data_IF_049328902183
#
_entry.id   IF_049328902183
#
_cell.length_a   1.000
_cell.length_b   1.000
_cell.length_c   1.000
_cell.angle_alpha   90.00
_cell.angle_beta   90.00
_cell.angle_gamma   90.00
#
_symmetry.space_group_name_H-M   'P 1'
#
loop_
_entity.id
_entity.type
_entity.pdbx_description
1 polymer ?
#
# COMPACT_ATOMS: atom_id res chain seq x y z
N UNK A 1 21.54 8.23 5.01
CA UNK A 1 20.15 8.29 5.62
C UNK A 1 18.92 8.63 4.23
N UNK A 2 18.06 7.01 4.47
CA UNK A 2 17.19 7.65 3.50
C UNK A 2 16.26 8.98 3.40
N UNK A 3 16.44 9.17 2.03
CA UNK A 3 15.59 10.72 1.98
C UNK A 3 13.98 10.29 1.59
N UNK A 4 13.52 10.64 2.63
CA UNK A 4 12.25 10.38 2.40
C UNK A 4 11.70 11.39 1.24
N UNK A 5 11.12 11.64 -0.03
CA UNK A 5 10.54 12.68 -0.96
C UNK A 5 9.70 11.92 -1.11
N UNK A 6 8.48 13.09 -1.29
CA UNK A 6 7.48 12.51 -1.66
C UNK A 6 7.34 13.75 -3.55
N UNK A 7 8.36 12.75 -4.28
CA UNK A 7 8.69 12.96 -5.70
C UNK A 7 7.74 12.46 -6.61
N UNK A 8 6.84 13.05 -7.48
CA UNK A 8 6.03 12.77 -8.41
C UNK A 8 6.97 12.23 -9.17
N UNK A 9 8.34 10.69 -9.17
CA UNK A 9 9.12 10.42 -9.88
C UNK A 9 8.50 10.05 -11.66
N UNK A 10 7.43 8.94 -10.94
CA UNK A 10 6.61 8.95 -12.47
C UNK A 10 5.54 9.71 -12.62
N UNK A 11 5.00 10.00 -13.61
CA UNK A 11 3.87 10.68 -14.38
C UNK A 11 3.05 9.97 -14.12
N UNK A 12 1.16 10.43 -13.33
CA UNK A 12 0.54 9.42 -13.36
C UNK A 12 -0.06 8.60 -14.50
N UNK A 13 0.13 9.32 -15.50
CA UNK A 13 -0.37 9.17 -16.54
C UNK A 13 0.64 8.08 -17.44
N UNK A 14 2.10 7.70 -16.96
CA UNK A 14 2.72 7.03 -17.84
C UNK A 14 2.40 5.73 -17.89
N UNK A 15 3.17 5.11 -18.55
CA UNK A 15 2.81 3.53 -18.46
C UNK A 15 4.02 3.18 -16.88
N UNK A 16 3.58 2.38 -16.37
CA UNK A 16 4.93 2.12 -15.26
C UNK A 16 5.70 1.14 -16.01
N UNK A 17 6.23 0.18 -17.03
CA UNK A 17 6.93 -0.28 -17.75
C UNK A 17 7.68 0.68 -18.28
N UNK A 18 7.59 1.69 -18.53
CA UNK A 18 8.92 3.59 -19.23
C UNK A 18 8.98 4.13 -17.86
N UNK A 19 8.60 3.73 -16.98
CA UNK A 19 9.45 4.67 -15.86
C UNK A 19 10.06 3.89 -14.43
N UNK A 20 9.08 2.29 -14.46
CA UNK A 20 10.00 2.23 -12.93
C UNK A 20 11.42 0.90 -13.99
N UNK A 21 12.35 1.56 -12.87
CA UNK A 21 13.72 0.51 -12.97
C UNK A 21 13.31 -0.77 -12.30
N UNK A 22 14.18 -1.57 -13.08
CA UNK A 22 14.26 -3.35 -12.40
C UNK A 22 14.84 -2.78 -11.10
N UNK A 23 14.03 -3.50 -10.20
CA UNK A 23 14.15 -3.73 -8.53
C UNK A 23 12.99 -2.37 -8.04
N UNK A 24 12.43 -1.95 -8.57
CA UNK A 24 11.19 -0.89 -8.29
C UNK A 24 10.13 -1.33 -7.96
N UNK A 25 9.25 -1.17 -7.17
CA UNK A 25 7.82 -1.02 -6.92
C UNK A 25 6.93 0.23 -7.16
N UNK A 26 5.88 0.32 -7.60
CA UNK A 26 4.90 1.39 -7.41
C UNK A 26 3.98 0.37 -6.54
N UNK A 27 2.97 0.95 -5.73
CA UNK A 27 1.95 0.55 -4.63
C UNK A 27 0.89 2.00 -4.55
N UNK A 28 -0.40 1.69 -5.32
CA UNK A 28 -1.10 2.72 -5.04
C UNK A 28 -1.67 1.99 -3.57
N UNK A 29 -1.88 2.71 -2.56
CA UNK A 29 -2.69 2.23 -1.16
C UNK A 29 -3.97 3.74 -1.09
N UNK A 30 -4.90 2.70 0.10
CA UNK A 30 -6.04 3.41 0.09
C UNK A 30 -5.99 3.07 1.71
N UNK A 31 -7.21 3.63 2.05
CA UNK A 31 -7.64 3.28 3.19
C UNK A 31 -9.59 3.25 3.08
N UNK A 32 -10.38 2.23 3.51
CA UNK A 32 -11.64 2.82 3.94
C UNK A 32 -12.36 2.08 5.19
N UNK A 33 -13.41 3.05 5.48
CA UNK A 33 -14.52 2.63 6.62
C UNK A 33 -15.53 2.69 7.04
N UNK A 34 -16.35 1.47 7.29
CA UNK A 34 -17.62 1.75 7.39
C UNK A 34 -18.00 1.26 8.52
N UNK A 35 -18.83 2.37 8.88
CA UNK A 35 -18.92 2.35 10.60
C UNK A 35 -20.42 1.50 11.17
N UNK A 36 -21.34 1.05 9.64
CA UNK A 36 -22.24 -0.11 10.13
C UNK A 36 -21.27 -1.27 10.60
N UNK A 37 -20.09 -1.39 10.00
CA UNK A 37 -19.54 -2.99 10.37
C UNK A 37 -18.53 -2.81 11.39
N UNK A 38 -18.08 -1.64 11.92
CA UNK A 38 -16.83 -1.01 12.99
C UNK A 38 -15.49 -1.72 12.50
N UNK A 39 -15.34 -1.31 11.13
CA UNK A 39 -14.02 -1.77 10.47
C UNK A 39 -13.64 -0.66 9.55
N UNK A 40 -12.14 -0.46 9.56
CA UNK A 40 -11.67 -0.42 8.80
C UNK A 40 -10.49 -1.06 7.93
N UNK A 41 -10.59 -1.19 6.50
CA UNK A 41 -9.56 -1.75 5.59
C UNK A 41 -9.25 -1.11 5.33
N UNK A 42 -7.94 -2.10 4.16
CA UNK A 42 -6.69 -1.42 3.59
C UNK A 42 -7.04 -2.39 1.92
N UNK A 43 -6.59 -1.16 0.82
CA UNK A 43 -6.32 -1.61 -0.44
C UNK A 43 -5.05 -1.42 -0.97
N UNK A 44 -4.48 -2.45 -1.48
CA UNK A 44 -3.00 -1.82 -2.53
C UNK A 44 -3.15 -2.87 -3.79
N UNK A 45 -2.38 -1.62 -4.43
CA UNK A 45 -2.59 -1.72 -5.65
C UNK A 45 -0.99 -1.94 -6.11
N UNK A 46 -0.22 -3.41 -6.23
CA UNK A 46 1.23 -3.01 -6.07
C UNK A 46 1.31 -3.42 -8.30
N UNK A 47 2.16 -2.51 -8.50
CA UNK A 47 2.71 -2.31 -10.02
C UNK A 47 4.39 -2.99 -9.90
N UNK A 48 4.66 -3.61 -11.02
CA UNK A 48 5.79 -4.16 -11.16
C UNK A 48 6.17 -3.48 -12.48
N UNK A 49 7.89 -3.25 -12.89
CA UNK A 49 8.49 -2.63 -13.77
C UNK A 49 7.87 -3.26 -14.99
N UNK A 50 7.61 -4.74 -14.89
CA UNK A 50 7.14 -5.38 -16.73
C UNK A 50 5.84 -5.02 -16.57
N UNK A 51 4.78 -4.49 -16.04
CA UNK A 51 3.49 -4.28 -16.17
C UNK A 51 2.82 -4.88 -14.92
N UNK A 52 2.88 -6.39 -14.37
CA UNK A 52 2.09 -7.06 -13.77
C UNK A 52 1.68 -6.21 -12.40
N UNK A 53 -0.07 -6.20 -12.57
CA UNK A 53 -0.60 -6.26 -11.06
C UNK A 53 -0.96 -6.53 -10.24
N UNK A 54 -0.71 -6.62 -8.65
CA UNK A 54 -0.88 -7.53 -7.70
C UNK A 54 -1.96 -6.87 -7.01
N UNK A 55 -2.73 -7.06 -6.04
CA UNK A 55 -3.99 -6.46 -5.35
C UNK A 55 -3.63 -7.23 -4.00
N UNK A 56 -3.95 -6.65 -3.17
CA UNK A 56 -3.90 -7.18 -1.66
C UNK A 56 -5.24 -6.23 -0.83
N UNK A 57 -5.91 -7.05 0.01
CA UNK A 57 -6.77 -6.17 0.77
C UNK A 57 -7.20 -7.23 2.40
N UNK A 58 -7.20 -5.93 3.13
CA UNK A 58 -7.54 -6.46 4.88
C UNK A 58 -8.36 -5.81 5.55
N UNK A 59 -8.90 -6.25 6.32
CA UNK A 59 -9.63 -5.16 7.67
C UNK A 59 -8.91 -5.47 8.97
N UNK A 60 -9.50 -4.50 9.81
CA UNK A 60 -9.45 -4.46 10.97
C UNK A 60 -10.53 -3.91 11.99
N UNK A 61 -10.39 -3.78 13.11
CA UNK A 61 -11.39 -3.62 14.13
C UNK A 61 -11.12 -3.26 15.76
N UNK A 62 -9.80 -3.43 15.50
CA UNK A 62 -8.70 -2.84 16.82
C UNK A 62 -9.58 -1.55 17.20
N UNK A 63 -10.01 -1.16 18.87
CA UNK A 63 -11.23 0.08 18.91
C UNK A 63 -9.60 1.20 18.60
N UNK A 64 -8.39 1.13 19.23
CA UNK A 64 -7.98 2.60 19.22
C UNK A 64 -7.43 3.07 17.77
N UNK A 65 -7.85 1.95 16.61
CA UNK A 65 -7.26 2.05 15.68
C UNK A 65 -8.97 2.91 14.73
N UNK A 66 -10.20 1.90 15.32
CA UNK A 66 -10.88 2.51 14.92
C UNK A 66 -11.57 4.19 14.57
N UNK A 67 -10.70 4.58 15.54
CA UNK A 67 -11.09 5.81 16.15
C UNK A 67 -10.11 6.90 14.87
N UNK A 68 -9.61 6.61 14.20
CA UNK A 68 -8.40 6.74 13.03
C UNK A 68 -9.75 6.71 11.81
N UNK A 69 -10.25 6.04 11.95
CA UNK A 69 -11.22 5.40 10.51
C UNK A 69 -10.42 5.26 9.39
N UNK A 70 -10.85 5.84 8.25
CA UNK A 70 -9.93 5.32 6.88
C UNK A 70 -8.64 5.93 6.68
N UNK A 71 -8.31 6.06 8.12
CA UNK A 71 -6.39 6.70 8.27
C UNK A 71 -5.84 5.57 8.65
N UNK A 72 -6.41 4.86 9.21
CA UNK A 72 -6.10 3.30 9.69
C UNK A 72 -5.44 2.58 9.10
N UNK A 73 -7.01 2.44 7.86
CA UNK A 73 -6.67 1.43 6.55
C UNK A 73 -5.43 1.45 5.38
N UNK A 74 -5.45 3.53 5.33
CA UNK A 74 -4.33 3.38 4.44
C UNK A 74 -2.91 3.70 5.34
N UNK A 75 -2.77 3.81 6.79
CA UNK A 75 -1.34 3.67 7.02
C UNK A 75 -1.07 1.70 7.04
N UNK A 76 -2.25 1.09 7.61
CA UNK A 76 -2.16 -0.36 6.81
C UNK A 76 -1.65 -0.71 5.66
N UNK A 77 -2.20 -0.35 4.54
CA UNK A 77 -1.89 -0.45 2.97
C UNK A 77 -0.75 0.22 2.87
N UNK A 78 0.57 0.90 3.76
CA UNK A 78 1.47 1.46 3.38
C UNK A 78 2.14 0.80 3.99
N UNK A 79 1.98 0.50 5.29
CA UNK A 79 3.25 -0.48 5.59
C UNK A 79 2.79 -2.16 5.43
N UNK A 80 2.08 -2.57 4.94
CA UNK A 80 1.64 -3.64 4.10
C UNK A 80 2.81 -3.99 2.48
N UNK A 81 2.22 -2.88 2.16
CA UNK A 81 2.83 -2.48 0.67
C UNK A 81 4.92 -2.23 0.76
N UNK A 82 5.01 -1.67 2.60
CA UNK A 82 6.92 -1.58 2.41
C UNK A 82 7.37 -3.23 2.74
N UNK A 83 6.27 -4.16 3.72
CA UNK A 83 6.87 -5.34 3.71
C UNK A 83 6.59 -6.07 2.46
N UNK A 84 5.90 -5.99 1.94
CA UNK A 84 5.76 -6.56 0.87
C UNK A 84 7.08 -6.89 -0.26
N UNK A 85 7.43 -5.44 -0.52
CA UNK A 85 8.40 -5.08 -0.87
C UNK A 85 9.78 -5.37 -0.43
N UNK A 86 10.12 -5.48 0.70
CA UNK A 86 11.04 -6.15 1.28
C UNK A 86 11.03 -7.38 1.12
N UNK A 87 9.85 -8.36 1.41
CA UNK A 87 9.57 -9.89 1.17
C UNK A 87 10.09 -9.75 -0.28
N UNK A 88 10.21 -9.21 -1.10
CA UNK A 88 10.08 -9.64 -2.73
C UNK A 88 11.47 -9.55 -2.76
N UNK A 89 12.37 -8.88 -1.98
CA UNK A 89 13.99 -8.17 -2.39
C UNK A 89 14.13 -6.83 -3.32
N UNK A 90 12.46 -6.25 -3.35
CA UNK A 90 12.55 -4.85 -3.92
C UNK A 90 13.34 -3.61 -3.44
N UNK A 91 14.59 -3.10 -3.87
CA UNK A 91 15.84 -1.53 -3.43
C UNK A 91 15.05 -0.84 -3.19
N UNK A 92 13.46 -0.31 -3.67
CA UNK A 92 13.05 0.93 -3.67
C UNK A 92 11.57 0.56 -3.95
N UNK A 93 10.77 1.39 -3.71
CA UNK A 93 9.20 1.82 -3.45
C UNK A 93 8.87 2.50 -3.39
N UNK A 94 7.57 3.22 -4.57
CA UNK A 94 7.04 4.49 -4.62
C UNK A 94 5.85 4.21 -3.91
N UNK A 95 5.11 4.69 -2.88
CA UNK A 95 3.88 4.81 -2.50
C UNK A 95 2.86 5.77 -2.84
N UNK A 96 2.19 5.94 -3.92
CA UNK A 96 1.07 6.77 -3.88
C UNK A 96 -0.23 6.64 -3.15
N UNK A 97 -0.48 7.82 -2.55
CA UNK A 97 -1.30 7.67 -1.46
C UNK A 97 -2.51 9.03 -1.33
N UNK A 98 -3.42 9.23 -0.41
CA UNK A 98 -3.86 10.42 -0.75
C UNK A 98 -4.30 11.19 0.51
N UNK A 99 -4.05 10.98 1.73
CA UNK A 99 -4.30 11.49 2.85
C UNK A 99 -2.42 12.06 3.34
N UNK A 100 -2.54 13.41 3.37
CA UNK A 100 -0.56 13.99 4.07
C UNK A 100 -0.36 13.49 5.30
N UNK A 101 -0.96 12.51 5.76
CA UNK A 101 -0.41 11.82 7.29
C UNK A 101 0.65 10.63 6.58
N UNK A 102 0.15 10.03 5.53
CA UNK A 102 1.08 9.01 5.44
C UNK A 102 2.68 9.35 5.35
N UNK A 103 2.82 10.70 4.63
CA UNK A 103 3.93 11.05 4.53
C UNK A 103 4.44 11.59 5.56
N UNK A 104 3.76 12.68 6.04
CA UNK A 104 4.28 13.82 6.82
C UNK A 104 4.67 13.58 8.26
N UNK A 105 3.78 11.95 8.80
CA UNK A 105 4.72 11.52 10.02
C UNK A 105 5.55 10.54 9.73
N UNK A 106 5.93 10.07 8.78
CA UNK A 106 7.10 9.55 8.65
C UNK A 106 8.34 10.68 8.60
N UNK A 107 7.89 11.70 7.46
CA UNK A 107 9.10 12.31 7.48
C UNK A 107 9.32 13.72 8.65
N UNK A 108 8.57 13.44 9.72
CA UNK A 108 8.59 14.56 10.62
C UNK A 108 7.82 16.18 10.81
N UNK A 109 7.25 16.47 9.30
CA UNK A 109 6.65 17.58 8.90
C UNK A 109 5.53 17.40 9.85
N UNK A 110 4.83 16.08 10.33
CA UNK A 110 4.05 16.25 11.51
C UNK A 110 4.09 15.42 12.41
N UNK A 111 4.27 16.45 13.57
CA UNK A 111 4.23 15.41 14.73
C UNK A 111 3.38 14.34 15.19
N UNK A 112 3.39 13.13 15.72
CA UNK A 112 2.89 11.86 15.48
C UNK A 112 2.23 11.93 17.26
N UNK A 113 1.07 12.29 17.66
CA UNK A 113 0.57 12.41 18.67
C UNK A 113 -0.06 11.27 19.39
N UNK A 114 -0.23 10.32 18.52
CA UNK A 114 -0.83 9.32 19.13
C UNK A 114 -0.06 8.03 19.30
N UNK A 115 -0.11 6.93 20.11
CA UNK A 115 0.24 5.82 20.28
C UNK A 115 0.53 5.09 18.55
N UNK A 116 -0.28 4.81 17.94
CA UNK A 116 -0.67 4.57 16.31
C UNK A 116 -0.04 5.17 15.64
N UNK A 117 -0.18 6.60 15.54
CA UNK A 117 0.77 7.45 14.43
C UNK A 117 2.31 7.30 14.72
N UNK A 118 2.52 7.32 16.15
CA UNK A 118 3.95 7.03 16.68
C UNK A 118 4.38 5.29 16.41
N UNK A 119 3.28 4.67 16.17
CA UNK A 119 3.61 2.87 15.71
C UNK A 119 4.32 3.18 14.12
N UNK A 120 3.16 3.46 13.83
CA UNK A 120 3.50 4.00 12.32
C UNK A 120 4.84 4.78 11.98
N UNK A 121 4.81 6.11 12.50
CA UNK A 121 5.92 6.48 11.85
C UNK A 121 7.41 5.42 12.29
N UNK A 122 7.33 5.29 13.35
CA UNK A 122 8.76 4.30 13.81
C UNK A 122 9.01 3.28 13.33
N UNK A 123 8.19 2.63 12.72
CA UNK A 123 8.00 0.95 11.55
C UNK A 123 8.87 1.26 10.03
N UNK A 124 7.87 2.72 9.63
CA UNK A 124 8.43 2.61 8.76
C UNK A 124 9.60 3.63 8.18
N UNK A 125 9.96 4.33 9.27
CA UNK A 125 11.65 4.47 9.46
C UNK A 125 12.75 3.50 9.43
N UNK A 126 12.11 2.46 10.36
CA UNK A 126 12.74 1.28 10.36
C UNK A 126 13.18 0.59 8.98
N UNK A 127 12.32 0.12 8.56
CA UNK A 127 12.09 -0.35 7.21
C UNK A 127 12.91 0.58 6.19
N UNK A 128 12.60 2.01 6.00
CA UNK A 128 13.85 2.70 5.18
C UNK A 128 15.11 3.10 5.50
N UNK A 129 15.80 2.22 6.38
CA UNK A 129 16.80 1.71 6.34
C UNK A 129 17.38 0.36 5.67
N UNK A 130 16.12 -0.27 5.57
CA UNK A 130 16.86 -1.36 4.00
C UNK A 130 16.17 -0.88 2.96
N UNK A 131 15.65 -0.37 2.78
CA UNK A 131 14.17 -0.44 1.62
C UNK A 131 14.46 1.56 1.51
N UNK A 132 14.23 1.61 -0.14
CA UNK A 132 14.09 3.52 -0.38
C UNK A 132 12.74 3.37 -0.18
N UNK A 133 12.47 4.41 0.54
CA UNK A 133 10.76 4.48 0.33
C UNK A 133 10.57 5.82 -0.41
N UNK A 134 9.96 6.23 -1.04
CA UNK A 134 9.61 7.06 -2.14
C UNK A 134 8.07 7.49 -1.62
N UNK A 135 7.58 9.11 -1.32
CA UNK A 135 5.92 9.19 -1.61
C UNK A 135 5.84 10.17 -2.40
N UNK A 136 4.59 9.82 -2.65
CA UNK A 136 3.87 10.51 -4.25
C UNK A 136 2.41 10.84 -3.40
N UNK A 137 1.84 12.49 -2.88
CA UNK A 137 0.34 12.32 -2.93
C UNK A 137 -0.36 12.41 -4.47
N UNK A 138 -1.62 11.81 -4.04
CA UNK A 138 -2.54 11.40 -5.25
C UNK A 138 -3.50 12.90 -4.89
N UNK A 139 -3.96 13.46 -5.74
CA UNK A 139 -5.05 14.27 -5.71
C UNK A 139 -6.35 13.33 -5.39
N UNK A 140 -7.32 13.73 -4.18
CA UNK A 140 -8.22 13.13 -3.93
C UNK A 140 -9.17 13.29 -5.15
N UNK A 141 -10.04 11.93 -5.06
CA UNK A 141 -11.00 12.31 -6.21
C UNK A 141 -10.88 12.63 -7.46
N UNK A 142 -9.22 12.35 -8.01
CA UNK A 142 -8.67 12.46 -9.29
C UNK A 142 -8.63 11.87 -10.16
N UNK A 143 -10.00 10.93 -10.08
CA UNK A 143 -10.11 9.78 -11.22
C UNK A 143 -8.55 9.72 -12.21
N UNK A 144 -7.40 9.04 -11.14
CA UNK A 144 -7.10 8.39 -11.07
C UNK A 144 -7.21 6.83 -11.25
N UNK A 145 -6.87 6.31 -12.23
CA UNK A 145 -7.02 4.85 -12.69
C UNK A 145 -6.71 3.87 -11.22
N UNK A 146 -5.46 4.06 -11.15
CA UNK A 146 -5.01 2.94 -10.20
C UNK A 146 -5.22 3.54 -8.64
N UNK A 147 -5.44 4.52 -8.51
CA UNK A 147 -6.27 5.30 -7.31
C UNK A 147 -7.69 5.20 -7.18
N UNK A 148 -8.54 5.08 -8.61
CA UNK A 148 -9.76 4.58 -8.04
C UNK A 148 -9.88 3.47 -7.84
N UNK A 149 -8.63 2.21 -8.13
CA UNK A 149 -8.83 0.78 -7.86
C UNK A 149 -8.41 0.86 -6.70
N UNK A 150 -7.31 1.07 -6.00
CA UNK A 150 -7.15 0.89 -4.27
C UNK A 150 -8.21 1.51 -3.43
N UNK A 151 -9.37 2.53 -3.96
CA UNK A 151 -10.59 2.78 -3.25
C UNK A 151 -11.61 1.56 -3.23
N UNK A 152 -11.76 0.82 -4.23
CA UNK A 152 -12.77 -0.10 -4.77
C UNK A 152 -11.71 -1.22 -3.88
N UNK A 153 -10.95 -1.40 -3.68
CA UNK A 153 -10.40 -2.63 -3.18
C UNK A 153 -9.86 -2.66 -1.36
N UNK A 154 -9.66 -1.36 -0.94
CA UNK A 154 -10.24 -0.68 0.11
C UNK A 154 -11.27 -1.32 0.50
N UNK A 155 -12.44 -0.62 0.01
CA UNK A 155 -14.18 -0.96 0.54
C UNK A 155 -14.14 -2.65 0.28
N UNK A 156 -13.56 -3.51 -0.98
CA UNK A 156 -14.31 -4.92 -0.76
C UNK A 156 -13.31 -5.08 0.67
N UNK A 157 -12.10 -5.04 0.57
CA UNK A 157 -11.32 -5.11 2.15
C UNK A 157 -12.03 -5.30 3.26
N UNK A 158 -12.85 -4.23 3.66
CA UNK A 158 -13.67 -3.66 4.65
C UNK A 158 -15.18 -4.84 4.65
N UNK A 159 -15.57 -5.19 3.57
CA UNK A 159 -16.56 -5.70 3.33
C UNK A 159 -16.36 -7.55 3.28
N UNK A 160 -15.29 -7.69 2.42
CA UNK A 160 -14.87 -8.98 2.33
C UNK A 160 -13.78 -9.51 3.11
N UNK A 161 -12.80 -8.94 3.96
CA UNK A 161 -11.83 -9.30 4.73
C UNK A 161 -12.01 -9.79 5.64
N UNK A 162 -11.09 -10.45 6.26
CA UNK A 162 -11.14 -11.46 7.53
C UNK A 162 -9.66 -11.24 8.01
N UNK A 163 -9.58 -10.03 8.48
CA UNK A 163 -8.26 -9.50 9.05
C UNK A 163 -7.45 -8.95 8.32
N UNK A 164 -6.24 -8.91 8.89
CA UNK A 164 -5.08 -8.06 8.40
C UNK A 164 -4.51 -9.81 7.70
N UNK A 165 -4.39 -9.76 6.58
CA UNK A 165 -3.65 -11.37 6.33
C UNK A 165 -1.88 -10.72 6.16
N UNK A 166 -1.44 -12.31 6.23
CA UNK A 166 0.06 -12.40 6.21
C UNK A 166 0.58 -11.88 5.01
N UNK A 167 1.95 -10.71 5.27
CA UNK A 167 1.97 -10.12 4.25
C UNK A 167 3.36 -11.28 3.45
N UNK A 168 2.47 -10.99 1.69
CA UNK A 168 3.02 -11.85 0.91
C UNK A 168 4.15 -11.69 0.15
N UNK A 169 4.81 -11.83 -0.77
CA UNK A 169 6.31 -11.87 -1.29
C UNK A 169 5.88 -12.04 -2.64
N UNK A 170 6.19 -11.72 -3.60
CA UNK A 170 6.39 -11.84 -5.24
C UNK A 170 6.09 -13.38 -5.73
N UNK A 171 7.10 -13.96 -4.87
CA UNK A 171 7.04 -15.36 -5.18
C UNK A 171 5.48 -16.21 -4.94
N UNK A 172 5.16 -15.88 -3.85
CA UNK A 172 3.61 -16.29 -3.24
C UNK A 172 2.45 -15.75 -4.19
N UNK A 173 2.74 -14.81 -5.16
CA UNK A 173 1.47 -14.14 -5.97
C UNK A 173 2.15 -15.13 -7.39
N UNK A 174 3.28 -15.28 -8.16
CA UNK A 174 3.60 -15.85 -8.46
C UNK A 174 3.27 -17.44 -8.81
N UNK A 175 3.22 -17.97 -7.50
CA UNK A 175 2.78 -19.40 -7.40
C UNK A 175 1.50 -19.70 -7.57
N UNK A 176 0.44 -18.27 -6.98
CA UNK A 176 -0.74 -18.89 -7.46
C UNK A 176 -1.27 -18.73 -8.76
N UNK A 177 -0.20 -17.34 -9.17
CA UNK A 177 -0.61 -17.45 -11.15
C UNK A 177 -0.57 -18.72 -11.61
N UNK A 178 0.44 -19.91 -11.44
CA UNK A 178 1.32 -20.53 -11.44
C UNK A 178 0.02 -21.42 -11.26
N UNK A 179 -0.24 -22.01 -10.53
CA UNK A 179 -1.68 -22.63 -9.38
C UNK A 179 -2.82 -22.77 -10.71
N UNK A 180 -3.32 -21.43 -10.96
CA UNK A 180 -4.81 -20.74 -11.44
C UNK A 180 -4.29 -21.46 -13.21
N UNK A 181 -3.11 -21.66 -13.56
CA UNK A 181 -2.43 -21.65 -14.66
C UNK A 181 -2.65 -23.24 -15.12
N UNK A 182 -2.17 -24.33 -13.94
CA UNK A 182 -2.48 -25.91 -14.46
C UNK A 182 -4.06 -26.33 -14.15
N UNK A 183 -4.32 -25.23 -13.16
CA UNK A 183 -5.94 -25.05 -12.79
C UNK A 183 -6.87 -25.21 -14.41
N UNK A 184 -6.58 -24.26 -14.81
CA UNK A 184 -7.51 -23.50 -16.43
C UNK A 184 -6.59 -24.91 -17.58
N UNK A 185 -5.79 -25.26 -17.53
CA UNK A 185 -5.35 -26.29 -18.17
C UNK A 185 -5.57 -27.49 -18.11
N UNK A 186 -6.38 -28.36 -16.90
CA UNK A 186 -6.94 -29.37 -16.63
C UNK A 186 -8.04 -29.12 -16.74
N UNK A 187 -9.20 -28.34 -17.15
CA UNK A 187 -10.46 -28.20 -17.81
C UNK A 187 -10.50 -28.20 -19.27
#
# INVERSE_FOLDING_TARGET
>A
MAQWQGLGRYPENADPKDCLAAGELLAYVDGSYQDALKKYGFGCIFILPDGRIYTEYGNGDNPDSLKQRNVSGEMLGAMYAVRFALNSGFRAIEIRYDYEGIEKWVTGAWKSKNELTQKYAQTMRGWGQKIQIRFTKVPAHSKVKYNELADETAKLGVANGNGIPKVKSLSDFEAADAAERMQDAAE
#
